data_IF_153444666593
#
_entry.id   IF_153444666593
#
_cell.length_a   1.000
_cell.length_b   1.000
_cell.length_c   1.000
_cell.angle_alpha   90.00
_cell.angle_beta   90.00
_cell.angle_gamma   90.00
#
_symmetry.space_group_name_H-M   'P 1'
#
loop_
_entity.id
_entity.type
_entity.pdbx_description
1 polymer ?
#
# COMPACT_ATOMS: atom_id res chain seq x y z
N UNK A 1 -19.25 0.63 9.59
CA UNK A 1 -18.10 0.26 9.36
C UNK A 1 -17.64 0.75 7.82
N UNK A 2 -16.61 1.33 7.54
CA UNK A 2 -16.13 1.85 6.36
C UNK A 2 -15.06 0.81 5.93
N UNK A 3 -14.55 0.77 5.04
CA UNK A 3 -13.18 0.31 4.24
C UNK A 3 -12.61 1.25 3.40
N UNK A 4 -11.10 1.82 4.20
CA UNK A 4 -10.55 2.71 2.75
C UNK A 4 -8.83 1.99 3.16
N UNK A 5 -8.46 2.08 2.31
CA UNK A 5 -6.79 1.66 1.48
C UNK A 5 -6.45 3.17 1.09
N UNK A 6 -5.15 2.76 1.98
CA UNK A 6 -4.26 3.79 1.55
C UNK A 6 -3.06 3.41 0.62
N UNK A 7 -2.47 3.76 0.06
CA UNK A 7 -1.47 2.92 -0.87
C UNK A 7 -0.31 3.73 -0.72
N UNK A 8 0.97 3.66 -0.19
CA UNK A 8 2.67 4.77 -0.19
C UNK A 8 3.31 4.27 -0.30
N UNK A 9 4.06 5.08 -0.98
CA UNK A 9 5.79 4.88 -1.09
C UNK A 9 6.48 5.26 0.18
N UNK A 10 7.64 4.84 -0.14
CA UNK A 10 8.49 4.64 0.82
C UNK A 10 9.04 6.14 1.04
N UNK A 11 9.29 6.62 2.25
CA UNK A 11 10.17 8.04 2.19
C UNK A 11 11.69 8.26 1.77
N UNK A 12 11.67 9.33 1.73
CA UNK A 12 13.29 9.52 1.34
C UNK A 12 14.48 8.20 1.82
N UNK A 13 15.88 8.07 1.07
CA UNK A 13 16.78 6.68 1.38
C UNK A 13 17.82 7.43 1.78
N UNK A 14 18.40 6.77 2.50
CA UNK A 14 20.09 7.05 2.50
C UNK A 14 20.90 7.09 1.86
N UNK A 15 20.60 6.25 0.57
CA UNK A 15 21.85 5.82 -0.40
C UNK A 15 21.01 6.90 -1.06
N UNK A 16 20.16 7.68 -1.20
CA UNK A 16 19.86 8.66 -2.74
C UNK A 16 20.49 10.04 -2.03
N UNK A 17 20.54 10.17 -0.91
CA UNK A 17 21.24 11.28 -0.32
C UNK A 17 22.81 11.07 0.05
N UNK A 18 23.25 9.80 0.44
CA UNK A 18 24.64 10.07 0.99
C UNK A 18 25.41 8.45 -0.25
N UNK A 19 25.50 8.82 -1.64
CA UNK A 19 26.08 7.57 -2.36
C UNK A 19 27.42 6.99 -1.40
N UNK A 20 27.66 7.50 -1.27
CA UNK A 20 29.13 6.24 -0.16
C UNK A 20 28.21 5.39 0.48
N UNK A 21 26.77 5.35 0.73
CA UNK A 21 26.18 4.20 1.60
C UNK A 21 26.36 3.24 0.98
N UNK A 22 26.57 2.73 -0.45
CA UNK A 22 25.97 1.23 -1.14
C UNK A 22 28.02 0.90 -0.82
N UNK A 23 29.06 1.56 -0.29
CA UNK A 23 30.09 0.91 -0.01
C UNK A 23 30.54 1.11 1.03
N UNK A 24 29.68 1.48 1.95
CA UNK A 24 30.18 1.64 3.29
C UNK A 24 29.50 0.82 3.89
N UNK A 25 28.02 0.34 3.67
CA UNK A 25 26.79 -0.67 4.66
C UNK A 25 27.43 -2.26 4.19
N UNK A 26 27.06 -2.67 4.88
CA UNK A 26 27.14 -4.21 5.18
C UNK A 26 25.81 -4.78 4.63
N UNK A 27 24.86 -4.17 4.13
CA UNK A 27 23.56 -4.13 3.86
C UNK A 27 23.22 -2.85 2.68
N UNK A 28 24.13 -2.77 1.50
CA UNK A 28 23.60 -1.82 0.39
C UNK A 28 22.46 -1.63 -0.44
N UNK A 29 21.71 -3.70 -0.60
CA UNK A 29 20.22 -3.34 -0.92
C UNK A 29 19.06 -3.22 0.03
N UNK A 30 19.50 -2.78 1.01
CA UNK A 30 18.22 -2.50 1.91
C UNK A 30 18.69 -1.39 2.68
N UNK A 31 18.51 -0.38 1.65
CA UNK A 31 18.98 1.22 2.27
C UNK A 31 17.74 1.89 3.72
N UNK A 32 17.78 2.39 4.71
CA UNK A 32 17.24 2.55 5.39
C UNK A 32 16.51 4.34 5.03
N UNK A 33 15.30 4.82 5.82
CA UNK A 33 15.40 5.95 5.14
C UNK A 33 16.40 7.33 5.99
N UNK A 34 16.53 8.18 5.27
CA UNK A 34 17.10 9.65 6.20
C UNK A 34 16.39 10.26 7.03
N UNK A 35 16.65 11.19 7.86
CA UNK A 35 15.86 11.59 8.93
C UNK A 35 15.14 12.64 8.20
N UNK A 36 14.70 13.43 7.06
CA UNK A 36 13.53 13.93 6.15
C UNK A 36 12.87 12.37 5.96
N UNK A 37 13.11 11.74 5.05
CA UNK A 37 12.26 10.04 4.80
C UNK A 37 11.62 10.39 6.39
N UNK A 38 12.18 9.65 7.42
CA UNK A 38 11.61 9.58 8.80
C UNK A 38 10.37 10.78 8.70
N UNK A 39 10.68 12.09 8.78
CA UNK A 39 9.61 13.34 9.04
C UNK A 39 8.39 13.42 8.06
N UNK A 40 8.78 12.82 6.76
CA UNK A 40 8.05 13.12 6.02
C UNK A 40 6.70 11.63 6.09
N UNK A 41 6.98 10.63 6.27
CA UNK A 41 6.15 9.45 6.51
C UNK A 41 5.82 9.67 7.93
N UNK A 42 6.12 10.12 9.01
CA UNK A 42 5.56 10.58 9.95
C UNK A 42 4.34 12.00 9.62
N UNK A 43 4.31 12.73 8.74
CA UNK A 43 3.87 13.88 8.35
C UNK A 43 2.61 12.91 7.85
N UNK A 44 2.93 12.23 6.68
CA UNK A 44 1.66 11.22 6.28
C UNK A 44 1.19 10.83 6.74
N UNK A 45 1.12 10.50 8.04
CA UNK A 45 0.57 9.52 9.12
C UNK A 45 -0.63 10.72 9.86
N UNK A 46 0.05 11.85 10.21
CA UNK A 46 -0.97 13.12 10.02
C UNK A 46 -2.21 13.34 8.80
N UNK A 47 -1.67 13.32 7.81
CA UNK A 47 -2.48 13.63 7.01
C UNK A 47 -3.83 12.78 6.83
N UNK A 48 -3.07 10.76 6.89
CA UNK A 48 -3.83 9.74 6.71
C UNK A 48 -5.27 9.90 8.28
N UNK A 49 -4.80 10.60 8.98
CA UNK A 49 -5.95 10.90 10.18
C UNK A 49 -6.99 11.96 9.94
N UNK A 50 -5.41 13.12 9.27
CA UNK A 50 -6.71 14.35 8.42
C UNK A 50 -7.82 13.97 7.93
N UNK A 51 -7.95 13.00 6.76
CA UNK A 51 -8.36 12.45 6.00
C UNK A 51 -9.24 11.50 6.11
N UNK A 52 -9.36 10.77 7.22
CA UNK A 52 -10.45 9.68 7.76
C UNK A 52 -11.35 10.56 8.55
N UNK A 53 -10.91 11.95 9.01
CA UNK A 53 -12.10 12.47 9.90
C UNK A 53 -12.79 13.44 9.01
N UNK A 54 -12.48 13.34 7.76
CA UNK A 54 -13.34 14.16 6.68
C UNK A 54 -14.77 13.73 6.34
N UNK A 55 -15.28 12.23 6.84
CA UNK A 55 -16.12 11.28 6.19
C UNK A 55 -17.16 10.85 7.75
N UNK A 56 -16.20 11.27 8.74
CA UNK A 56 -16.51 10.63 9.89
C UNK A 56 -17.32 11.33 11.11
N UNK A 57 -18.76 11.38 11.23
CA UNK A 57 -19.08 11.54 12.17
C UNK A 57 -18.22 11.21 13.75
N UNK A 58 -18.15 12.32 14.43
CA UNK A 58 -17.02 12.17 15.25
C UNK A 58 -16.92 11.33 15.99
N UNK A 59 -17.91 10.57 16.18
CA UNK A 59 -18.28 9.17 16.84
C UNK A 59 -17.31 7.74 17.08
N UNK A 60 -17.05 7.21 15.96
CA UNK A 60 -16.51 5.95 15.24
C UNK A 60 -15.11 5.63 15.62
N UNK A 61 -15.26 4.85 16.36
CA UNK A 61 -13.38 3.90 16.21
C UNK A 61 -12.86 3.93 15.11
N UNK A 62 -11.39 4.35 14.94
CA UNK A 62 -10.51 3.33 14.10
C UNK A 62 -9.35 2.56 14.23
N UNK A 63 -9.65 1.38 13.10
CA UNK A 63 -8.40 0.33 13.66
C UNK A 63 -7.67 0.52 11.73
N UNK A 64 -6.50 0.69 12.20
CA UNK A 64 -5.39 1.03 11.65
C UNK A 64 -4.85 -0.53 11.15
N UNK A 65 -4.64 -0.39 9.86
CA UNK A 65 -4.02 -1.78 9.63
C UNK A 65 -2.67 -1.46 8.59
N UNK A 66 -1.60 -1.56 8.95
CA UNK A 66 -0.67 -0.97 8.12
C UNK A 66 0.02 -2.46 7.90
N UNK A 67 0.34 -2.77 6.54
CA UNK A 67 1.14 -3.67 6.24
C UNK A 67 2.10 -2.91 5.50
N UNK A 68 3.59 -3.65 5.82
CA UNK A 68 4.74 -2.84 4.72
C UNK A 68 5.33 -4.25 4.23
N UNK A 69 5.83 -4.02 2.99
CA UNK A 69 6.85 -4.98 2.55
C UNK A 69 8.28 -5.23 3.39
N UNK A 70 9.25 -5.84 3.48
CA UNK A 70 10.24 -6.14 4.35
C UNK A 70 11.48 -5.26 4.44
N UNK A 71 11.56 -4.34 3.12
CA UNK A 71 12.79 -3.15 3.10
C UNK A 71 13.10 -2.23 4.33
N UNK A 72 13.89 -2.09 4.32
CA UNK A 72 14.01 -1.12 6.12
C UNK A 72 12.99 0.25 5.81
N UNK A 73 13.62 1.18 4.54
CA UNK A 73 12.79 1.83 4.32
C UNK A 73 11.20 1.64 4.27
N UNK A 74 10.79 0.72 3.85
CA UNK A 74 9.46 0.56 3.85
C UNK A 74 8.50 0.15 5.27
N UNK A 75 9.65 -0.11 5.98
CA UNK A 75 9.00 -0.45 7.46
C UNK A 75 9.32 0.54 8.46
N UNK A 76 10.38 1.23 8.11
CA UNK A 76 10.44 3.03 9.06
C UNK A 76 9.62 3.10 8.69
N UNK A 77 9.27 3.65 7.27
CA UNK A 77 7.87 4.52 6.50
C UNK A 77 6.89 3.79 7.86
N UNK A 78 6.48 2.85 7.74
CA UNK A 78 5.21 2.83 8.96
C UNK A 78 5.54 2.69 10.13
N UNK A 79 6.35 2.48 10.49
CA UNK A 79 6.67 3.15 12.12
C UNK A 79 6.17 4.47 12.01
N UNK A 80 6.55 5.12 10.93
CA UNK A 80 6.96 6.38 11.18
C UNK A 80 4.96 6.97 11.08
N UNK A 81 4.45 6.64 10.21
CA UNK A 81 3.05 6.81 9.94
C UNK A 81 2.40 6.79 11.14
N UNK A 82 2.97 5.15 11.93
CA UNK A 82 2.07 4.78 13.10
C UNK A 82 2.31 5.96 14.01
N UNK A 83 3.17 7.03 14.05
CA UNK A 83 3.88 7.96 15.19
C UNK A 83 2.92 8.61 14.64
N UNK A 84 2.65 9.18 13.46
CA UNK A 84 1.55 10.29 12.90
C UNK A 84 0.83 10.35 13.24
N UNK A 85 -0.04 8.96 13.15
CA UNK A 85 -1.53 8.92 13.37
C UNK A 85 -1.79 8.85 15.01
N UNK A 86 -1.09 8.16 15.90
CA UNK A 86 -1.18 8.33 17.19
C UNK A 86 -0.65 9.84 17.56
N UNK A 87 0.02 10.36 17.16
CA UNK A 87 0.15 11.96 18.18
C UNK A 87 -1.06 12.65 17.55
N UNK A 88 -1.64 12.16 16.23
CA UNK A 88 -2.72 13.01 15.92
C UNK A 88 -4.24 12.39 16.78
N UNK A 89 -3.69 11.37 17.12
CA UNK A 89 -5.37 10.42 17.42
C UNK A 89 -4.60 9.40 18.91
N UNK A 90 -4.44 9.78 20.05
CA UNK A 90 -3.61 8.64 21.04
C UNK A 90 -4.80 7.38 20.69
N UNK A 91 -5.88 7.52 20.77
CA UNK A 91 -6.55 6.16 21.21
C UNK A 91 -6.65 5.62 19.89
N UNK A 92 -5.89 6.03 18.90
CA UNK A 92 -6.03 4.67 17.83
C UNK A 92 -5.21 3.45 18.00
N UNK A 93 -6.18 2.00 17.47
CA UNK A 93 -5.42 1.07 17.51
C UNK A 93 -5.08 0.99 16.33
N UNK A 94 -3.53 1.02 16.34
CA UNK A 94 -2.68 1.00 15.29
C UNK A 94 -1.48 -0.55 15.27
N UNK A 95 -1.78 -1.05 13.97
CA UNK A 95 -1.40 -2.53 13.74
C UNK A 95 -0.08 -2.73 12.61
N UNK A 96 1.15 -3.17 12.99
CA UNK A 96 2.26 -3.22 12.01
C UNK A 96 2.26 -4.83 11.18
N UNK A 97 2.20 -5.16 10.15
CA UNK A 97 2.14 -6.30 9.73
C UNK A 97 3.36 -6.19 8.42
N UNK A 98 3.89 -7.57 7.97
CA UNK A 98 5.34 -7.39 7.40
C UNK A 98 4.56 -8.32 6.42
N UNK A 99 4.92 -8.38 5.22
CA UNK A 99 4.56 -8.53 3.49
C UNK A 99 5.24 -8.82 2.80
N UNK A 100 6.01 -9.78 1.73
CA UNK A 100 6.92 -9.82 0.49
C UNK A 100 6.07 -9.73 -0.39
N UNK A 101 4.61 -9.54 -0.59
CA UNK A 101 3.84 -9.32 -1.74
C UNK A 101 3.84 -7.83 -2.12
N UNK A 102 4.39 -7.67 -1.14
CA UNK A 102 4.43 -5.55 -1.12
C UNK A 102 5.81 -5.16 -1.49
N UNK A 103 6.67 -6.29 -1.59
CA UNK A 103 8.54 -6.14 -2.33
C UNK A 103 8.49 -5.10 -3.02
N UNK A 104 9.33 -4.16 -3.76
CA UNK A 104 10.22 -3.57 -5.15
C UNK A 104 10.12 -4.98 -6.30
N UNK A 105 9.95 -3.70 -7.08
CA UNK A 105 10.06 -5.06 -8.53
C UNK A 105 11.60 -5.45 -8.65
N UNK A 106 11.38 -6.88 -8.50
CA UNK A 106 13.07 -7.43 -8.28
C UNK A 106 13.49 -7.82 -9.44
N UNK A 107 14.79 -6.94 -9.90
CA UNK A 107 14.81 -7.38 -10.85
C UNK A 107 16.47 -5.87 -11.35
N UNK A 108 16.80 -6.47 -12.41
CA UNK A 108 18.51 -6.05 -12.46
C UNK A 108 18.10 -4.42 -12.97
N UNK A 109 17.38 -3.35 -13.12
CA UNK A 109 17.04 -2.57 -13.09
C UNK A 109 17.16 -1.83 -11.33
N UNK A 110 16.98 -2.45 -10.79
CA UNK A 110 16.75 -2.12 -9.13
C UNK A 110 17.73 -2.48 -8.19
N UNK A 111 18.29 -3.87 -8.53
CA UNK A 111 19.29 -4.51 -7.78
C UNK A 111 20.32 -5.41 -8.52
N UNK A 112 21.16 -5.14 -8.99
CA UNK A 112 22.75 -5.76 -9.13
C UNK A 112 22.04 -7.27 -8.89
N UNK A 113 21.77 -7.75 -7.82
CA UNK A 113 21.59 -9.35 -7.61
C UNK A 113 20.62 -9.25 -6.65
N UNK A 114 19.81 -10.89 -6.51
CA UNK A 114 19.21 -10.83 -5.57
C UNK A 114 19.28 -10.26 -4.79
N UNK A 115 17.95 -9.54 -4.20
CA UNK A 115 18.16 -9.42 -2.44
C UNK A 115 17.81 -10.57 -1.57
N UNK A 116 18.75 -11.22 -0.56
CA UNK A 116 18.26 -12.13 0.22
C UNK A 116 17.30 -12.17 1.23
N UNK A 117 16.57 -13.38 1.26
CA UNK A 117 15.17 -13.48 2.19
C UNK A 117 15.41 -13.36 3.63
N UNK A 118 16.64 -13.18 4.01
CA UNK A 118 16.71 -13.21 5.49
C UNK A 118 16.35 -12.16 6.03
N UNK A 119 16.54 -10.85 4.82
CA UNK A 119 15.96 -9.52 5.19
C UNK A 119 14.16 -9.57 6.00
N UNK A 120 13.57 -10.27 5.94
CA UNK A 120 12.25 -10.76 6.25
C UNK A 120 12.60 -11.21 7.49
N UNK A 121 13.35 -12.05 7.99
CA UNK A 121 13.35 -12.40 9.65
C UNK A 121 13.89 -11.36 10.30
N UNK A 122 14.98 -10.54 9.64
CA UNK A 122 15.77 -9.38 9.87
C UNK A 122 14.01 -8.27 10.85
N UNK A 123 13.64 -8.00 9.84
CA UNK A 123 12.45 -6.98 9.76
C UNK A 123 11.47 -7.67 10.95
N UNK A 124 11.15 -8.92 11.27
CA UNK A 124 10.49 -9.58 12.20
C UNK A 124 11.08 -9.18 13.59
N UNK A 125 12.58 -9.48 13.56
CA UNK A 125 13.38 -9.38 14.97
C UNK A 125 13.34 -7.86 15.27
N UNK A 126 13.77 -6.93 14.36
CA UNK A 126 13.71 -5.52 14.66
C UNK A 126 12.26 -4.92 15.49
N UNK A 127 11.39 -5.22 14.16
CA UNK A 127 9.75 -5.00 15.24
C UNK A 127 9.52 -5.47 16.37
N UNK A 128 10.34 -6.92 16.77
CA UNK A 128 9.50 -7.61 18.18
C UNK A 128 10.80 -6.87 19.16
N UNK A 129 11.89 -6.10 18.90
CA UNK A 129 12.73 -5.63 19.39
C UNK A 129 12.29 -3.80 19.94
N UNK A 130 11.43 -3.45 19.12
CA UNK A 130 10.86 -2.18 19.08
C UNK A 130 9.94 -2.42 20.29
N UNK A 131 8.90 -2.85 20.23
CA UNK A 131 7.85 -3.26 20.99
C UNK A 131 8.17 -4.15 22.07
N UNK A 132 9.11 -4.62 22.20
CA UNK A 132 9.23 -5.12 23.94
C UNK A 132 10.54 -4.23 24.42
N UNK A 133 10.55 -2.81 23.98
CA UNK A 133 11.49 -2.03 25.17
C UNK A 133 10.13 -1.85 25.53
N UNK A 134 10.20 -1.37 27.48
CA UNK A 134 9.04 -0.86 28.13
C UNK A 134 9.01 1.06 28.13
N UNK A 135 9.27 1.44 26.86
CA UNK A 135 8.64 2.77 26.54
C UNK A 135 7.91 2.75 25.96
N UNK A 136 7.06 4.11 25.70
CA UNK A 136 5.83 4.41 24.96
C UNK A 136 6.22 5.13 23.72
N UNK A 137 7.59 5.00 23.26
CA UNK A 137 8.01 5.42 22.07
C UNK A 137 7.67 4.44 20.56
N UNK A 138 7.25 3.31 20.96
CA UNK A 138 6.02 2.85 19.50
C UNK A 138 4.77 2.58 19.46
N UNK A 139 3.84 3.56 19.34
CA UNK A 139 2.38 3.07 19.37
C UNK A 139 1.96 2.37 18.54
N UNK A 140 2.22 1.21 18.15
CA UNK A 140 1.23 0.20 17.58
C UNK A 140 1.78 -1.27 18.47
N UNK A 141 0.80 -2.16 17.74
CA UNK A 141 1.15 -3.27 18.03
C UNK A 141 1.92 -4.02 16.68
N UNK A 142 2.70 -4.88 16.90
CA UNK A 142 3.04 -5.98 15.99
C UNK A 142 2.33 -7.22 15.81
N UNK A 143 1.30 -7.25 14.58
CA UNK A 143 0.47 -8.15 14.42
C UNK A 143 0.97 -9.73 13.87
N UNK A 144 1.03 -10.30 15.11
CA UNK A 144 1.77 -11.66 14.80
C UNK A 144 0.64 -12.93 14.27
N UNK A 145 -0.66 -12.50 14.53
CA UNK A 145 -1.25 -13.08 13.65
C UNK A 145 -1.43 -13.32 12.74
N UNK A 146 -1.23 -12.54 11.99
CA UNK A 146 -1.02 -11.99 10.43
C UNK A 146 -0.35 -13.24 9.57
N UNK A 147 -1.34 -13.98 8.90
CA UNK A 147 -0.94 -14.54 7.86
C UNK A 147 -0.32 -13.98 6.45
N UNK A 148 0.77 -13.75 6.49
CA UNK A 148 1.03 -12.77 4.64
C UNK A 148 0.85 -13.21 3.42
N UNK A 149 0.45 -12.78 2.54
CA UNK A 149 0.11 -13.17 1.17
C UNK A 149 1.72 -14.20 0.47
N UNK A 150 3.07 -13.25 0.57
CA UNK A 150 4.27 -14.09 0.54
C UNK A 150 4.81 -14.14 1.82
N UNK A 151 5.62 -14.90 2.35
CA UNK A 151 6.37 -15.19 3.45
C UNK A 151 7.65 -15.06 2.68
N UNK A 152 7.86 -14.68 1.26
CA UNK A 152 9.62 -14.78 0.77
C UNK A 152 9.40 -13.80 -0.34
N UNK A 153 10.67 -13.19 -0.88
CA UNK A 153 10.30 -12.35 -2.02
C UNK A 153 9.87 -12.80 -3.01
N UNK A 154 9.76 -11.84 -4.37
CA UNK A 154 9.86 -12.32 -5.64
C UNK A 154 10.98 -12.88 -6.24
N UNK A 155 10.97 -13.65 -6.86
CA UNK A 155 12.22 -14.65 -7.87
C UNK A 155 13.17 -13.16 -8.21
N UNK A 156 14.28 -13.29 -8.19
CA UNK A 156 14.85 -12.54 -9.23
C UNK A 156 15.90 -13.18 -10.25
N UNK A 157 15.52 -12.57 -11.70
CA UNK A 157 14.74 -11.55 -12.27
C UNK A 157 13.02 -11.63 -12.06
N UNK A 158 12.42 -10.93 -11.78
CA UNK A 158 11.64 -10.68 -11.97
C UNK A 158 10.75 -10.06 -12.91
N UNK A 159 9.69 -10.92 -13.89
CA UNK A 159 9.14 -10.23 -15.19
C UNK A 159 8.28 -9.52 -14.92
N UNK A 160 7.97 -8.17 -15.57
CA UNK A 160 6.75 -7.20 -15.72
C UNK A 160 5.16 -7.62 -15.25
N UNK A 161 5.17 -8.54 -15.86
CA UNK A 161 3.69 -9.72 -15.79
C UNK A 161 4.01 -10.25 -14.42
N UNK A 162 4.50 -10.76 -13.42
CA UNK A 162 4.82 -11.41 -12.61
C UNK A 162 4.64 -10.13 -11.65
N UNK A 163 5.58 -9.26 -11.48
CA UNK A 163 5.14 -7.97 -10.64
C UNK A 163 3.84 -7.23 -10.75
N UNK A 164 3.28 -7.25 -11.97
CA UNK A 164 1.81 -7.08 -12.03
C UNK A 164 1.04 -7.87 -11.28
N UNK A 165 0.92 -8.95 -11.83
CA UNK A 165 0.08 -9.99 -11.15
C UNK A 165 0.11 -10.30 -9.45
N UNK A 166 1.75 -10.25 -8.96
CA UNK A 166 2.18 -10.44 -7.61
C UNK A 166 1.54 -8.63 -6.80
N UNK A 167 1.65 -7.84 -7.51
CA UNK A 167 1.22 -6.56 -6.72
C UNK A 167 -0.74 -6.64 -6.84
N UNK A 168 -1.26 -6.56 -7.71
CA UNK A 168 -2.45 -7.01 -8.07
C UNK A 168 -3.18 -8.32 -6.81
N UNK A 169 -2.43 -9.52 -6.91
CA UNK A 169 -2.89 -10.35 -5.57
C UNK A 169 -2.91 -9.74 -4.24
N UNK A 170 -1.53 -9.09 -3.75
CA UNK A 170 -1.51 -8.75 -2.71
C UNK A 170 -2.38 -7.60 -2.63
N UNK A 171 -2.72 -6.69 -3.69
CA UNK A 171 -4.33 -6.12 -2.70
C UNK A 171 -6.12 -7.00 -2.98
N UNK A 172 -5.87 -8.64 -3.11
CA UNK A 172 -6.99 -8.83 -3.42
C UNK A 172 -6.71 -9.29 -2.13
N UNK A 173 -5.64 -10.22 -1.47
CA UNK A 173 -5.44 -11.18 -0.57
C UNK A 173 -5.48 -10.18 0.62
N UNK A 174 -5.00 -9.10 0.82
CA UNK A 174 -4.90 -8.28 1.93
C UNK A 174 -6.00 -8.03 2.47
N UNK A 175 -7.22 -7.50 1.38
CA UNK A 175 -8.44 -6.47 1.75
C UNK A 175 -9.45 -7.61 1.94
N UNK A 176 -9.31 -8.76 1.52
CA UNK A 176 -10.71 -10.12 1.05
C UNK A 176 -10.86 -10.00 2.83
N UNK A 177 -10.35 -10.27 3.56
CA UNK A 177 -11.14 -10.60 4.90
C UNK A 177 -11.74 -9.18 5.60
N UNK A 178 -11.19 -7.97 5.53
CA UNK A 178 -11.75 -6.93 5.35
C UNK A 178 -13.07 -6.89 5.10
N UNK A 179 -13.26 -7.21 3.66
CA UNK A 179 -14.31 -6.96 2.62
C UNK A 179 -15.44 -8.13 2.99
N UNK A 180 -14.81 -9.06 3.37
CA UNK A 180 -16.05 -10.39 4.04
C UNK A 180 -16.45 -9.90 4.91
N UNK A 181 -16.07 -9.41 5.94
CA UNK A 181 -16.65 -8.85 7.75
C UNK A 181 -17.37 -8.45 7.62
N UNK A 182 -16.94 -6.63 6.55
CA UNK A 182 -18.11 -5.70 6.27
C UNK A 182 -19.79 -6.12 5.97
N UNK A 183 -19.36 -7.05 4.95
CA UNK A 183 -20.67 -8.05 4.13
C UNK A 183 -21.29 -8.27 5.62
N UNK A 184 -20.70 -9.23 6.52
CA UNK A 184 -21.52 -10.17 7.69
C UNK A 184 -22.07 -9.16 8.42
N UNK A 185 -21.18 -8.35 9.06
CA UNK A 185 -21.93 -7.55 10.49
C UNK A 185 -21.80 -6.03 9.85
N UNK A 186 -23.16 -5.38 9.53
CA UNK A 186 -23.06 -4.10 8.64
C UNK A 186 -23.29 -3.01 10.08
N UNK A 187 -23.17 -3.68 11.30
CA UNK A 187 -23.47 -2.75 12.31
C UNK A 187 -22.80 -2.46 13.23
N UNK A 188 -21.03 -2.76 13.27
CA UNK A 188 -19.92 -2.48 13.60
C UNK A 188 -19.64 -1.22 13.75
N UNK A 189 -19.49 -0.40 14.92
CA UNK A 189 -18.69 0.91 15.22
C UNK A 189 -17.83 1.45 14.90
N UNK A 190 -17.03 0.92 13.84
CA UNK A 190 -15.21 0.44 14.01
C UNK A 190 -15.41 0.73 12.66
N UNK A 191 -14.32 1.59 12.02
CA UNK A 191 -14.08 1.47 10.65
C UNK A 191 -12.61 1.06 10.80
N UNK A 192 -12.29 0.58 9.25
CA UNK A 192 -11.02 -0.01 8.97
C UNK A 192 -10.18 1.18 7.78
N UNK A 193 -9.52 0.59 8.13
CA UNK A 193 -8.01 1.48 7.38
C UNK A 193 -7.20 0.80 6.92
N UNK A 194 -7.08 0.12 5.89
CA UNK A 194 -5.70 -0.66 5.39
C UNK A 194 -4.65 0.53 4.78
N UNK A 195 -3.71 0.50 5.16
CA UNK A 195 -2.55 0.99 4.73
C UNK A 195 -1.33 0.14 4.26
N UNK A 196 -1.03 0.25 2.67
CA UNK A 196 0.05 -0.66 2.15
C UNK A 196 1.06 0.46 1.90
N UNK A 197 2.37 0.03 2.43
CA UNK A 197 3.48 0.70 2.16
C UNK A 197 4.38 -0.18 1.77
N UNK A 198 4.64 0.55 0.09
CA UNK A 198 5.24 -0.38 -0.95
C UNK A 198 6.73 0.85 -1.80
N UNK A 199 6.60 0.36 -2.64
CA UNK A 199 7.52 0.83 -3.33
C UNK A 199 6.95 1.71 -5.12
N UNK A 200 7.62 2.59 -5.68
CA UNK A 200 7.57 3.32 -6.60
C UNK A 200 6.56 2.54 -7.65
N UNK A 201 7.05 1.57 -8.14
CA UNK A 201 6.51 0.87 -9.13
C UNK A 201 5.05 0.11 -8.59
N UNK A 202 5.07 -0.53 -7.73
CA UNK A 202 4.55 -0.82 -7.12
C UNK A 202 3.30 -0.53 -6.24
N UNK A 203 3.55 0.75 -5.78
CA UNK A 203 2.60 1.83 -5.60
C UNK A 203 1.78 2.22 -7.15
N UNK A 204 1.66 2.41 -8.44
CA UNK A 204 1.58 2.92 -9.09
C UNK A 204 0.55 1.53 -9.61
N UNK A 205 1.36 0.05 -9.69
CA UNK A 205 -0.34 -1.04 -9.86
C UNK A 205 -1.26 -0.87 -9.17
N UNK A 206 -0.73 -1.09 -7.44
CA UNK A 206 -2.23 -0.93 -6.75
C UNK A 206 -2.75 -0.35 -7.14
N UNK A 207 -2.49 1.30 -7.06
CA UNK A 207 -4.06 2.34 -6.96
C UNK A 207 -4.79 2.38 -8.41
N UNK A 208 -4.10 1.22 -9.44
CA UNK A 208 -4.73 1.30 -11.10
C UNK A 208 -5.36 0.26 -10.58
N UNK A 209 -4.72 -0.85 -9.84
CA UNK A 209 -5.71 -1.56 -9.93
C UNK A 209 -7.14 -1.36 -8.66
N UNK A 210 -6.76 -0.34 -8.35
CA UNK A 210 -8.33 0.36 -7.53
C UNK A 210 -8.88 1.76 -8.49
N UNK A 211 -8.71 1.77 -9.68
CA UNK A 211 -9.45 2.41 -10.46
C UNK A 211 -9.41 2.00 -11.70
N UNK A 212 -10.69 2.62 -12.75
CA UNK A 212 -11.24 2.07 -13.96
C UNK A 212 -10.07 2.83 -15.17
N UNK A 213 -9.54 4.27 -14.55
CA UNK A 213 -8.72 5.16 -15.17
C UNK A 213 -7.69 4.76 -14.70
N UNK A 214 -6.58 5.23 -16.01
CA UNK A 214 -4.62 5.29 -15.94
C UNK A 214 -4.26 6.38 -14.80
N UNK A 215 -3.78 6.32 -13.94
CA UNK A 215 -3.54 6.94 -12.49
C UNK A 215 -2.01 7.09 -12.77
N UNK A 216 -1.29 6.47 -13.52
CA UNK A 216 0.31 6.46 -13.28
C UNK A 216 0.53 7.78 -13.56
N UNK A 217 1.21 7.95 -12.00
CA UNK A 217 2.31 9.31 -12.25
C UNK A 217 3.67 9.17 -11.45
N UNK A 218 4.30 10.11 -11.41
CA UNK A 218 5.75 9.92 -10.34
C UNK A 218 5.01 9.96 -9.09
N UNK A 219 5.72 8.63 -8.08
CA UNK A 219 5.03 9.14 -6.82
C UNK A 219 6.53 9.41 -6.24
N UNK A 220 6.49 10.34 -5.63
CA UNK A 220 7.74 10.92 -4.73
C UNK A 220 7.46 10.42 -4.06
N UNK A 221 8.09 10.64 -2.86
CA UNK A 221 8.34 9.82 -1.74
C UNK A 221 7.01 10.17 -0.73
N UNK A 222 6.64 9.34 0.11
CA UNK A 222 5.76 8.99 1.12
C UNK A 222 4.58 9.88 0.26
N UNK A 223 4.24 9.52 -1.04
CA UNK A 223 3.50 10.37 -2.05
C UNK A 223 1.89 8.71 -1.57
N UNK A 224 0.78 9.67 -1.81
CA UNK A 224 -0.82 9.23 -0.69
C UNK A 224 -1.48 8.94 -2.02
N UNK A 225 -2.06 7.56 -2.15
CA UNK A 225 -3.13 7.64 -2.77
C UNK A 225 -4.42 6.60 -1.98
N UNK A 226 -5.81 7.11 -1.95
CA UNK A 226 -6.91 6.64 -0.70
C UNK A 226 -7.74 6.12 -2.41
N UNK A 227 -8.06 5.21 -1.65
CA UNK A 227 -9.46 4.40 -2.10
C UNK A 227 -10.32 3.69 -1.28
N UNK A 228 -11.81 4.27 -1.30
CA UNK A 228 -13.13 3.82 -0.52
C UNK A 228 -13.37 2.44 -1.05
N UNK A 229 -13.80 1.98 -0.69
CA UNK A 229 -14.68 0.29 -0.52
C UNK A 229 -16.16 0.93 -0.66
N UNK A 230 -16.69 0.35 -1.81
CA UNK A 230 -18.30 0.65 -2.14
C UNK A 230 -18.61 -0.84 -2.49
N UNK A 231 -19.30 -1.28 -1.42
CA UNK A 231 -20.61 -2.74 -1.83
C UNK A 231 -20.99 -2.37 -3.23
N UNK A 232 -21.57 -3.08 -3.63
CA UNK A 232 -22.45 -3.37 -4.67
C UNK A 232 -23.63 -3.51 -4.67
N UNK A 233 -24.87 -2.92 -4.28
CA UNK A 233 -26.13 -3.07 -3.97
C UNK A 233 -26.74 -4.33 -4.72
N UNK A 234 -27.63 -4.87 -3.68
CA UNK A 234 -28.62 -5.35 -4.55
C UNK A 234 -29.58 -5.51 -5.46
N UNK A 235 -29.45 -4.60 -6.16
CA UNK A 235 -30.48 -3.93 -7.14
C UNK A 235 -30.59 -5.19 -8.26
N UNK A 236 -31.78 -6.03 -8.22
CA UNK A 236 -32.01 -6.55 -9.69
C UNK A 236 -32.88 -5.28 -10.78
N UNK A 237 -32.19 -4.85 -11.53
CA UNK A 237 -32.86 -3.86 -13.11
C UNK A 237 -32.08 -4.29 -14.12
N UNK A 238 -32.88 -4.73 -14.81
CA UNK A 238 -33.10 -5.90 -16.47
C UNK A 238 -31.96 -5.08 -17.02
N UNK A 239 -31.12 -6.00 -17.65
CA UNK A 239 -30.16 -6.04 -19.36
C UNK A 239 -30.66 -5.02 -19.90
N UNK A 240 -30.15 -3.63 -19.86
CA UNK A 240 -29.99 -3.41 -21.08
C UNK A 240 -29.18 -3.49 -21.93
N UNK A 241 -29.05 -4.16 -22.81
CA UNK A 241 -28.55 -4.27 -24.32
C UNK A 241 -28.40 -3.03 -24.97
N UNK A 242 -26.77 -2.27 -24.64
CA UNK A 242 -26.62 -1.63 -25.39
C UNK A 242 -25.59 -1.88 -26.53
N UNK A 243 -26.03 -1.93 -28.03
CA UNK A 243 -25.95 -2.07 -28.79
C UNK A 243 -24.82 -0.64 -28.99
N UNK A 244 -23.66 -0.84 -28.92
CA UNK A 244 -22.76 -0.04 -29.52
C UNK A 244 -22.38 -0.21 -30.97
N UNK A 245 -22.56 0.65 -31.52
CA UNK A 245 -22.07 1.19 -33.22
C UNK A 245 -20.33 1.50 -33.49
N UNK A 246 -20.16 0.61 -33.80
CA UNK A 246 -18.15 0.95 -33.88
C UNK A 246 -18.66 2.13 -35.24
N UNK A 247 -17.82 3.30 -34.32
CA UNK A 247 -17.39 4.20 -35.07
C UNK A 247 -15.61 4.17 -34.53
N UNK A 248 -14.80 3.43 -35.24
CA UNK A 248 -14.09 3.39 -35.00
C UNK A 248 -12.70 4.43 -35.49
N UNK A 249 -11.71 5.19 -34.69
CA UNK A 249 -10.55 6.16 -34.84
C UNK A 249 -9.57 5.41 -33.93
N UNK A 250 -8.96 4.47 -35.02
CA UNK A 250 -7.66 3.54 -35.14
C UNK A 250 -6.70 4.33 -34.51
N UNK A 251 -6.14 4.03 -33.25
CA UNK A 251 -4.70 4.27 -33.05
C UNK A 251 -4.11 3.44 -32.15
N UNK A 252 -3.56 2.56 -32.74
CA UNK A 252 -2.72 1.19 -32.75
C UNK A 252 -2.15 1.66 -30.86
N UNK A 253 -2.84 1.03 -30.52
CA UNK A 253 -2.43 0.44 -29.24
C UNK A 253 -1.09 0.00 -28.65
N UNK A 254 -0.11 -0.07 -28.61
CA UNK A 254 0.78 -0.40 -27.97
C UNK A 254 0.64 -2.14 -27.49
N UNK A 255 1.75 -2.56 -27.67
CA UNK A 255 1.11 -4.25 -27.05
C UNK A 255 1.69 -4.14 -25.54
N UNK A 256 2.13 -3.27 -25.00
CA UNK A 256 2.30 -3.02 -23.87
C UNK A 256 0.57 -2.29 -23.44
N UNK A 257 -0.26 -1.44 -23.55
CA UNK A 257 -1.64 -0.84 -23.19
C UNK A 257 -2.07 -2.24 -23.51
N UNK A 258 -1.91 -2.93 -24.18
CA UNK A 258 -2.86 -4.00 -24.58
C UNK A 258 -2.74 -5.60 -24.01
N UNK A 259 -1.36 -5.33 -23.12
CA UNK A 259 -1.33 -6.59 -22.20
C UNK A 259 -1.59 -5.77 -20.87
N UNK A 260 -1.45 -4.63 -20.42
CA UNK A 260 -2.10 -3.94 -19.66
C UNK A 260 -3.39 -4.43 -18.95
N UNK A 261 -4.36 -3.55 -20.51
CA UNK A 261 -5.69 -3.83 -20.70
C UNK A 261 -6.41 -5.01 -20.23
N UNK A 262 -5.50 -6.07 -20.95
CA UNK A 262 -5.88 -7.80 -20.19
C UNK A 262 -5.35 -7.74 -18.69
N UNK A 263 -4.79 -7.82 -18.19
CA UNK A 263 -4.22 -7.36 -16.71
C UNK A 263 -5.09 -6.47 -15.73
N UNK A 264 -5.63 -5.73 -16.39
CA UNK A 264 -7.01 -4.75 -15.47
C UNK A 264 -8.14 -5.63 -15.74
N UNK A 265 -8.56 -6.10 -16.83
CA UNK A 265 -9.57 -7.16 -16.83
C UNK A 265 -9.86 -8.28 -15.73
N UNK A 266 -8.60 -8.81 -15.75
CA UNK A 266 -8.57 -9.94 -14.75
C UNK A 266 -9.19 -9.02 -13.50
N UNK A 267 -8.67 -8.03 -12.90
CA UNK A 267 -9.02 -7.58 -12.12
C UNK A 267 -10.69 -6.42 -11.88
N UNK A 268 -11.04 -6.29 -12.94
CA UNK A 268 -12.18 -5.87 -13.15
C UNK A 268 -13.32 -7.03 -13.18
N UNK A 269 -12.94 -8.44 -13.25
CA UNK A 269 -13.38 -9.95 -12.60
C UNK A 269 -13.65 -10.53 -11.36
N UNK A 270 -12.67 -9.80 -10.12
CA UNK A 270 -12.23 -10.55 -9.51
C UNK A 270 -12.58 -9.70 -7.96
N UNK A 271 -13.79 -9.51 -7.78
CA UNK A 271 -14.64 -9.18 -6.47
C UNK A 271 -16.20 -8.68 -6.89
N UNK A 272 -16.93 -10.09 -7.20
CA UNK A 272 -18.19 -10.05 -7.48
C UNK A 272 -19.20 -8.91 -6.52
N UNK A 273 -18.68 -8.61 -5.64
CA UNK A 273 -19.35 -7.75 -4.41
C UNK A 273 -19.20 -6.56 -4.34
N UNK A 274 -18.37 -6.10 -5.01
CA UNK A 274 -18.41 -4.25 -4.63
C UNK A 274 -17.04 -3.84 -5.89
N UNK A 275 -16.81 -2.33 -5.40
CA UNK A 275 -15.48 -1.81 -6.28
C UNK A 275 -14.90 -1.17 -5.64
N UNK A 276 -13.49 -0.65 -5.42
CA UNK A 276 -12.93 0.53 -5.20
C UNK A 276 -13.59 1.78 -5.73
N UNK A 277 -13.25 2.39 -5.17
CA UNK A 277 -13.36 4.07 -5.67
C UNK A 277 -12.21 5.00 -5.34
N UNK A 278 -11.27 5.40 -6.15
CA UNK A 278 -9.81 5.84 -6.10
C UNK A 278 -10.22 7.37 -6.06
N UNK A 279 -9.56 7.87 -4.66
CA UNK A 279 -10.29 9.61 -4.38
C UNK A 279 -9.29 10.42 -4.15
N UNK A 280 -8.30 10.54 -3.93
CA UNK A 280 -7.04 10.79 -3.72
C UNK A 280 -5.90 10.02 -4.30
N UNK A 281 -5.39 10.99 -5.11
CA UNK A 281 -4.46 10.46 -6.43
C UNK A 281 -3.03 10.96 -6.34
N UNK A 282 -1.83 9.99 -6.10
CA UNK A 282 -0.55 10.28 -5.93
C UNK A 282 -0.19 11.78 -5.42
N UNK A 283 -1.02 11.99 -4.20
CA UNK A 283 -0.86 13.28 -3.51
C UNK A 283 0.34 13.33 -2.40
N UNK A 284 1.24 14.33 -2.62
CA UNK A 284 2.44 14.98 -1.82
C UNK A 284 1.96 16.44 -1.37
N UNK A 285 1.35 16.93 -1.25
CA UNK A 285 1.19 18.19 -0.78
C UNK A 285 0.83 18.17 0.62
N UNK A 286 0.78 17.17 1.30
CA UNK A 286 0.70 17.28 2.66
C UNK A 286 2.19 17.28 3.17
N UNK A 287 3.07 16.86 2.11
CA UNK A 287 5.23 17.23 2.00
C UNK A 287 5.46 18.84 1.88
N UNK A 288 4.97 19.49 1.50
CA UNK A 288 4.91 21.11 1.37
C UNK A 288 6.12 21.72 2.71
N UNK A 289 6.98 21.67 2.35
CA UNK A 289 7.46 22.68 3.72
C UNK A 289 8.73 21.58 4.75
N UNK A 290 8.70 19.99 4.63
CA UNK A 290 9.43 19.46 5.03
C UNK A 290 11.02 19.52 4.36
#
# INVERSE_FOLDING_TARGET
MTLALYVIRHGERIDHVEPSFLYTSTTPYDPPLTPRGKRQAKQTGTFINTLQQENVSTKRNVEYNITTSPFARTTETAINIAKGIFESKPESKIKIRIDSSLAEWHNSAYYAQAVPNYIIDKRFEELREKIGKENDEYPFEFDESYTPVSSILPKYPEGIHEVVKRCQNALLEISSPYIQKIKQDRKLNTDVVLILVTHGFCFNIIQEACSKVNSWRDAGYCAVSRAKWIPKEDDEVPDIQITVSNDEADCEKSEIQRKNEEAINVLNAANPNGRWNLDVIVHTDHLKGI
#
